data_IF_630893136637
#
_entry.id   IF_630893136637
#
_cell.length_a   1.000
_cell.length_b   1.000
_cell.length_c   1.000
_cell.angle_alpha   90.00
_cell.angle_beta   90.00
_cell.angle_gamma   90.00
#
_symmetry.space_group_name_H-M   'P 1'
#
loop_
_entity.id
_entity.type
_entity.pdbx_description
1 polymer ?
#
# COMPACT_ATOMS: atom_id res chain seq x y z
N UNK A 1 -6.57 72.84 41.04
CA UNK A 1 -6.70 73.03 39.70
C UNK A 1 -6.86 71.90 38.83
N UNK A 2 -8.05 71.82 38.48
CA UNK A 2 -8.28 70.40 37.48
C UNK A 2 -7.77 70.42 36.58
N UNK A 3 -6.67 70.21 35.59
CA UNK A 3 -6.73 69.04 34.20
C UNK A 3 -7.44 68.40 34.01
N UNK A 4 -8.84 69.12 33.03
CA UNK A 4 -9.89 68.12 32.37
C UNK A 4 -8.69 67.69 30.71
N UNK A 5 -8.84 66.51 30.87
CA UNK A 5 -8.35 65.88 30.05
C UNK A 5 -9.17 65.67 28.89
N UNK A 6 -9.46 66.02 27.82
CA UNK A 6 -10.46 66.20 26.94
C UNK A 6 -10.22 64.75 25.47
N UNK A 7 -11.26 63.53 26.22
CA UNK A 7 -11.23 62.78 25.07
C UNK A 7 -11.83 63.59 23.75
N UNK A 8 -10.64 63.47 23.06
CA UNK A 8 -10.76 63.40 21.37
C UNK A 8 -9.75 61.93 20.95
N UNK A 9 -10.38 61.22 20.74
CA UNK A 9 -9.99 59.66 20.51
C UNK A 9 -10.95 59.91 19.43
N UNK A 10 -10.87 60.05 18.40
CA UNK A 10 -11.32 59.81 16.89
C UNK A 10 -11.31 58.33 16.93
N UNK A 11 -12.53 57.88 17.07
CA UNK A 11 -13.03 56.82 16.42
C UNK A 11 -12.69 56.28 15.10
N UNK A 12 -11.45 56.22 14.40
CA UNK A 12 -11.74 55.64 13.21
C UNK A 12 -12.08 54.59 12.96
N UNK A 13 -13.16 54.67 12.29
CA UNK A 13 -13.92 53.71 11.39
C UNK A 13 -13.10 52.64 10.67
N UNK A 14 -13.04 51.04 11.13
CA UNK A 14 -12.64 49.54 10.93
C UNK A 14 -12.19 50.14 9.63
N UNK A 15 -11.34 49.47 9.14
CA UNK A 15 -11.12 49.09 7.99
C UNK A 15 -12.10 48.08 6.94
N UNK A 16 -12.59 48.82 6.00
CA UNK A 16 -13.72 47.85 5.29
C UNK A 16 -13.50 46.53 5.27
N UNK A 17 -12.00 46.46 4.84
CA UNK A 17 -11.31 44.79 5.29
C UNK A 17 -11.63 44.01 6.16
N UNK A 18 -11.33 44.56 7.06
CA UNK A 18 -11.58 44.10 8.41
C UNK A 18 -12.63 43.54 8.93
N UNK A 19 -13.67 44.40 8.62
CA UNK A 19 -15.30 44.20 8.61
C UNK A 19 -15.80 42.93 7.99
N UNK A 20 -15.00 42.38 6.63
CA UNK A 20 -15.57 41.48 5.80
C UNK A 20 -14.55 40.59 6.41
N UNK A 21 -13.72 40.62 6.94
CA UNK A 21 -12.74 39.23 7.60
C UNK A 21 -12.86 38.97 8.99
N UNK A 22 -14.10 39.92 9.59
CA UNK A 22 -13.98 39.29 11.25
C UNK A 22 -15.49 38.35 11.12
N UNK A 23 -15.44 37.45 10.92
CA UNK A 23 -16.43 35.68 11.23
C UNK A 23 -16.81 35.80 12.24
N UNK A 24 -16.62 36.70 13.68
CA UNK A 24 -17.01 36.67 14.64
C UNK A 24 -17.93 37.47 15.33
N UNK A 25 -18.28 38.57 14.64
CA UNK A 25 -19.08 39.79 14.62
C UNK A 25 -19.81 39.84 13.87
N UNK A 26 -21.31 39.26 13.91
CA UNK A 26 -22.28 39.28 12.99
C UNK A 26 -22.29 41.29 12.92
N UNK A 27 -22.00 41.80 12.12
CA UNK A 27 -22.27 43.36 11.87
C UNK A 27 -23.77 43.19 10.60
N UNK A 28 -24.64 43.39 11.35
CA UNK A 28 -26.09 44.11 10.63
C UNK A 28 -25.81 45.37 9.56
N UNK A 29 -26.62 45.04 8.78
CA UNK A 29 -26.92 46.52 8.10
C UNK A 29 -27.30 47.95 9.03
N UNK A 30 -27.84 47.88 10.05
CA UNK A 30 -28.24 48.59 11.63
C UNK A 30 -26.61 48.79 11.43
N UNK A 31 -25.87 48.08 12.66
CA UNK A 31 -24.43 48.36 12.65
C UNK A 31 -23.43 48.76 11.98
N UNK A 32 -23.82 48.02 10.72
CA UNK A 32 -22.81 49.47 9.50
C UNK A 32 -23.06 50.75 9.61
N UNK A 33 -25.01 50.84 9.46
CA UNK A 33 -25.15 52.61 9.29
C UNK A 33 -25.45 52.97 10.23
N UNK A 34 -24.87 52.94 11.65
CA UNK A 34 -24.54 53.36 12.99
C UNK A 34 -22.83 53.65 12.92
N UNK A 35 -22.52 52.90 12.12
CA UNK A 35 -21.09 53.32 12.29
C UNK A 35 -20.50 54.16 11.02
N UNK A 36 -21.55 54.63 10.17
CA UNK A 36 -21.60 55.87 9.35
C UNK A 36 -21.22 55.29 7.74
N UNK A 37 -20.95 53.94 7.51
CA UNK A 37 -20.86 53.54 6.12
C UNK A 37 -22.36 54.53 5.07
N UNK A 38 -21.96 54.40 4.12
CA UNK A 38 -22.94 54.47 3.18
C UNK A 38 -23.79 53.29 3.05
N UNK A 39 -24.94 53.68 2.01
CA UNK A 39 -26.00 52.18 1.64
C UNK A 39 -25.41 51.49 0.48
N UNK A 40 -24.56 52.23 -0.24
CA UNK A 40 -23.77 51.05 -1.15
C UNK A 40 -22.68 50.43 -0.80
N UNK A 41 -21.98 51.03 -0.06
CA UNK A 41 -21.24 50.07 0.76
C UNK A 41 -21.25 49.08 1.36
N UNK A 42 -22.85 49.46 2.64
CA UNK A 42 -23.41 48.46 3.33
C UNK A 42 -24.22 47.39 2.10
N UNK A 43 -24.42 47.38 1.28
CA UNK A 43 -24.68 46.47 0.20
C UNK A 43 -23.53 45.84 -0.34
N UNK A 44 -22.49 46.18 -1.12
CA UNK A 44 -21.23 45.51 -1.41
C UNK A 44 -21.19 44.70 -0.22
N UNK A 45 -20.75 45.24 1.12
CA UNK A 45 -20.33 44.13 2.06
C UNK A 45 -21.49 43.02 2.68
N UNK A 46 -22.36 43.21 2.60
CA UNK A 46 -23.51 42.38 2.72
C UNK A 46 -23.28 41.23 1.17
N UNK A 47 -23.17 41.51 -0.24
CA UNK A 47 -22.69 40.82 -1.14
C UNK A 47 -21.90 39.98 -1.14
N UNK A 48 -20.88 40.73 -0.70
CA UNK A 48 -19.24 39.67 -0.65
C UNK A 48 -19.72 38.81 0.45
N UNK A 49 -20.13 39.04 1.80
CA UNK A 49 -20.26 37.91 2.70
C UNK A 49 -21.71 37.04 1.94
N UNK A 50 -22.41 37.10 1.58
CA UNK A 50 -23.02 36.19 0.74
C UNK A 50 -22.42 35.16 -0.08
N UNK A 51 -21.68 36.08 -1.26
CA UNK A 51 -20.47 35.08 -1.79
C UNK A 51 -19.28 34.20 -1.27
N UNK A 52 -18.98 34.84 -0.02
CA UNK A 52 -18.31 33.88 0.60
C UNK A 52 -18.46 33.08 1.93
N UNK A 53 -19.80 33.01 2.47
CA UNK A 53 -20.87 32.17 2.91
C UNK A 53 -20.92 30.81 1.96
N UNK A 54 -21.63 31.35 0.69
CA UNK A 54 -21.71 30.30 -0.81
C UNK A 54 -20.85 29.91 -0.54
N UNK A 55 -19.55 30.11 -1.10
CA UNK A 55 -17.86 29.40 -1.40
C UNK A 55 -18.07 28.45 0.24
N UNK A 56 -17.59 29.11 1.21
CA UNK A 56 -17.57 28.10 2.68
C UNK A 56 -18.37 27.01 3.07
N UNK A 57 -19.65 27.21 2.02
CA UNK A 57 -20.68 25.92 2.41
C UNK A 57 -20.50 25.20 1.19
N UNK A 58 -19.99 25.65 -0.19
CA UNK A 58 -19.68 24.55 -0.97
C UNK A 58 -18.50 24.22 -0.91
N UNK A 59 -17.20 24.19 -0.49
CA UNK A 59 -15.89 23.86 0.21
C UNK A 59 -16.58 22.81 1.11
N UNK A 60 -17.39 23.15 2.22
CA UNK A 60 -18.13 21.98 3.14
C UNK A 60 -18.63 21.08 2.29
N UNK A 61 -19.18 21.48 1.76
CA UNK A 61 -20.09 20.26 0.83
C UNK A 61 -18.76 18.99 0.08
N UNK A 62 -18.03 20.05 -0.61
CA UNK A 62 -16.84 19.29 -1.33
C UNK A 62 -16.18 18.41 -0.77
N UNK A 63 -15.96 18.56 0.89
CA UNK A 63 -15.03 17.73 1.36
C UNK A 63 -15.97 16.99 2.06
N UNK A 64 -17.39 17.32 2.26
CA UNK A 64 -18.22 15.81 2.75
C UNK A 64 -17.92 14.87 1.67
N UNK A 65 -18.72 15.30 0.35
CA UNK A 65 -18.44 14.53 -0.63
C UNK A 65 -17.37 13.22 -1.17
N UNK A 66 -15.88 14.28 -0.42
CA UNK A 66 -14.64 13.52 -1.02
C UNK A 66 -14.76 12.60 0.54
N UNK A 67 -15.05 13.19 1.57
CA UNK A 67 -14.79 12.37 2.68
C UNK A 67 -15.86 11.07 2.37
N UNK A 68 -17.36 11.08 1.61
CA UNK A 68 -17.89 9.81 1.86
C UNK A 68 -17.25 8.93 1.27
N UNK A 69 -16.47 9.71 -0.36
CA UNK A 69 -16.04 8.57 -1.25
C UNK A 69 -14.86 7.94 -0.94
N UNK A 70 -14.17 8.79 -0.12
CA UNK A 70 -12.81 8.16 0.49
C UNK A 70 -13.56 6.97 1.34
N UNK A 71 -14.23 6.82 2.18
CA UNK A 71 -15.13 5.91 3.35
C UNK A 71 -15.53 4.90 2.45
N UNK A 72 -16.09 5.26 0.98
CA UNK A 72 -16.48 3.94 0.05
C UNK A 72 -15.91 3.88 -0.44
N UNK A 73 -14.48 3.88 -0.75
CA UNK A 73 -13.32 3.64 -1.81
C UNK A 73 -12.88 2.96 -0.50
N UNK A 74 -13.01 3.33 0.68
CA UNK A 74 -11.93 2.25 1.99
C UNK A 74 -13.01 1.11 2.34
N UNK A 75 -13.67 1.17 2.31
CA UNK A 75 -15.08 0.14 2.77
C UNK A 75 -14.71 -1.11 1.03
N UNK A 76 -14.83 -0.48 0.33
CA UNK A 76 -13.93 -1.65 -1.19
C UNK A 76 -12.98 -2.39 -1.38
N UNK A 77 -11.71 -1.18 -0.59
CA UNK A 77 -10.96 -2.02 0.07
C UNK A 77 -10.48 -2.63 0.40
N UNK A 78 -10.87 -2.52 2.08
CA UNK A 78 -11.09 -3.60 3.13
C UNK A 78 -11.43 -5.15 2.31
N UNK A 79 -12.92 -4.67 1.09
CA UNK A 79 -13.39 -6.23 1.63
C UNK A 79 -12.29 -6.69 0.15
N UNK A 80 -11.79 -5.95 -0.16
CA UNK A 80 -11.16 -6.71 -1.13
C UNK A 80 -9.78 -7.61 -0.62
N UNK A 81 -9.51 -6.58 0.60
CA UNK A 81 -8.20 -7.58 0.91
C UNK A 81 -8.43 -8.46 2.08
N UNK A 82 -10.00 -8.24 2.46
CA UNK A 82 -10.25 -9.52 2.93
C UNK A 82 -10.56 -10.56 2.32
N UNK A 83 -11.22 -10.43 0.73
CA UNK A 83 -11.03 -11.24 0.00
C UNK A 83 -9.71 -12.10 -0.23
N UNK A 84 -9.00 -11.34 -0.55
CA UNK A 84 -7.30 -12.02 -0.80
C UNK A 84 -6.69 -12.30 0.78
N UNK A 85 -6.58 -11.81 1.61
CA UNK A 85 -6.23 -12.83 2.82
C UNK A 85 -6.99 -14.13 2.79
N UNK A 86 -8.17 -14.13 2.37
CA UNK A 86 -9.25 -15.57 2.79
C UNK A 86 -8.67 -16.45 1.66
N UNK A 87 -8.46 -16.11 0.91
CA UNK A 87 -7.56 -16.82 -0.77
C UNK A 87 -6.38 -17.06 -0.38
N UNK A 88 -5.69 -16.53 0.09
CA UNK A 88 -4.34 -16.89 0.64
C UNK A 88 -4.04 -17.99 1.96
N UNK A 89 -5.54 -17.80 2.49
CA UNK A 89 -5.18 -18.92 3.59
C UNK A 89 -5.73 -20.24 2.87
N UNK A 90 -7.16 -20.34 2.09
CA UNK A 90 -7.39 -21.26 1.53
C UNK A 90 -6.33 -22.00 0.30
N UNK A 91 -5.70 -21.37 -0.40
CA UNK A 91 -4.16 -21.75 -1.03
C UNK A 91 -3.89 -22.27 0.19
N UNK A 92 -2.95 -21.36 1.46
CA UNK A 92 -1.90 -22.17 2.60
C UNK A 92 -2.90 -23.80 3.20
N UNK A 93 -3.84 -23.27 3.03
CA UNK A 93 -4.88 -24.48 3.43
C UNK A 93 -4.49 -26.26 2.47
N UNK A 94 -5.00 -25.62 1.13
CA UNK A 94 -5.39 -26.77 0.34
C UNK A 94 -3.59 -27.20 -0.19
N UNK A 95 -2.93 -25.92 0.01
CA UNK A 95 -0.94 -26.52 0.14
C UNK A 95 -0.55 -27.71 1.03
N UNK A 96 -1.15 -27.49 2.24
CA UNK A 96 -0.73 -28.35 3.37
C UNK A 96 -1.55 -29.42 3.12
N UNK A 97 -2.80 -29.60 2.64
CA UNK A 97 -3.12 -31.00 2.11
C UNK A 97 -2.42 -31.52 1.10
N UNK A 98 -2.53 -30.74 0.15
CA UNK A 98 -1.76 -31.17 -1.27
C UNK A 98 0.00 -32.59 -0.54
N UNK A 99 0.52 -31.37 0.44
CA UNK A 99 1.92 -31.76 0.80
C UNK A 99 2.25 -33.16 1.35
N UNK A 100 0.41 -33.29 2.49
CA UNK A 100 0.09 -34.28 3.09
C UNK A 100 0.13 -35.58 1.76
N UNK A 101 -0.68 -35.64 0.86
CA UNK A 101 -1.18 -36.08 -0.34
C UNK A 101 0.27 -36.80 -0.87
N UNK A 102 1.30 -35.93 -1.24
CA UNK A 102 2.45 -35.95 -1.84
C UNK A 102 3.44 -37.39 -1.02
N UNK A 103 3.43 -36.29 0.52
CA UNK A 103 3.82 -37.17 1.40
C UNK A 103 3.60 -38.95 1.51
N UNK A 104 2.41 -39.13 1.32
CA UNK A 104 1.97 -40.50 1.36
C UNK A 104 1.99 -41.45 0.51
N UNK A 105 2.07 -40.52 -0.65
CA UNK A 105 2.07 -40.66 -1.87
C UNK A 105 3.81 -41.74 -2.18
N UNK A 106 3.99 -40.54 -1.52
CA UNK A 106 6.32 -40.96 -1.43
C UNK A 106 6.11 -42.20 -0.65
N UNK A 107 5.83 -42.27 0.78
CA UNK A 107 5.60 -43.50 1.53
C UNK A 107 5.11 -44.61 0.55
N UNK A 108 4.26 -44.29 0.00
CA UNK A 108 3.60 -46.09 -0.93
C UNK A 108 4.38 -46.36 -1.72
N UNK A 109 4.99 -45.09 -2.66
CA UNK A 109 5.93 -45.99 -3.17
C UNK A 109 7.27 -46.31 -2.96
N UNK A 110 7.56 -45.86 -1.73
CA UNK A 110 8.57 -46.40 -0.90
C UNK A 110 8.73 -47.58 -0.22
N UNK A 111 7.64 -47.77 0.28
CA UNK A 111 6.85 -49.63 0.70
C UNK A 111 6.93 -50.15 -0.30
N UNK A 112 6.29 -49.69 -1.15
CA UNK A 112 6.26 -50.88 -2.33
C UNK A 112 7.46 -51.14 -3.27
N UNK A 113 8.40 -50.50 -3.54
CA UNK A 113 9.54 -50.62 -3.78
C UNK A 113 10.35 -51.52 -3.07
N UNK A 114 10.48 -51.32 -1.54
CA UNK A 114 10.78 -51.89 -0.81
C UNK A 114 10.46 -53.48 -0.88
N UNK A 115 9.35 -53.50 -1.03
CA UNK A 115 8.11 -55.11 -0.77
C UNK A 115 8.76 -56.00 -2.37
N UNK A 116 9.06 -55.27 -3.08
CA UNK A 116 9.13 -55.84 -4.13
C UNK A 116 11.26 -56.12 -4.26
N UNK A 117 12.34 -55.24 -3.71
CA UNK A 117 13.23 -55.33 -3.43
C UNK A 117 13.37 -56.72 -2.52
N UNK A 118 12.65 -57.33 -1.56
CA UNK A 118 12.15 -58.29 -0.61
C UNK A 118 11.89 -59.91 -1.74
N UNK A 119 11.15 -59.19 -2.25
CA UNK A 119 10.23 -60.52 -3.30
C UNK A 119 11.28 -60.78 -4.29
N UNK A 120 12.22 -59.99 -4.72
CA UNK A 120 13.41 -59.79 -5.75
C UNK A 120 14.24 -60.66 -4.83
N UNK A 121 14.78 -60.73 -4.00
CA UNK A 121 15.58 -61.45 -3.23
C UNK A 121 15.11 -62.70 -3.10
N UNK A 122 13.97 -62.81 -2.78
CA UNK A 122 13.41 -64.65 -2.00
C UNK A 122 13.14 -64.96 -3.00
N UNK A 123 13.14 -64.80 -4.89
CA UNK A 123 13.08 -65.90 -5.96
C UNK A 123 14.64 -65.74 -6.26
N UNK A 124 14.55 -64.78 -6.13
CA UNK A 124 16.66 -64.78 -6.51
C UNK A 124 17.23 -66.07 -6.07
N UNK A 125 17.04 -66.05 -4.69
CA UNK A 125 17.30 -67.48 -4.16
C UNK A 125 16.83 -68.69 -4.76
N UNK A 126 15.85 -68.79 -5.52
CA UNK A 126 15.26 -70.07 -6.21
C UNK A 126 16.07 -70.23 -7.79
N UNK A 127 16.56 -69.30 -8.41
CA UNK A 127 17.13 -69.80 -9.69
C UNK A 127 16.11 -69.61 -10.52
N UNK A 128 14.85 -68.58 -11.03
CA UNK A 128 14.24 -68.45 -11.82
C UNK A 128 14.48 -67.52 -12.58
N UNK A 129 15.20 -67.45 -13.93
CA UNK A 129 15.20 -66.10 -14.90
C UNK A 129 14.58 -65.14 -15.25
N UNK A 130 12.84 -65.98 -15.11
CA UNK A 130 11.78 -65.03 -15.21
C UNK A 130 11.40 -64.06 -14.76
N UNK A 131 12.08 -63.59 -13.27
CA UNK A 131 12.08 -62.99 -12.34
C UNK A 131 12.61 -61.24 -12.68
N UNK A 132 14.03 -61.56 -13.36
CA UNK A 132 15.07 -60.74 -13.89
C UNK A 132 14.25 -59.53 -14.88
N UNK A 133 13.44 -60.23 -15.95
CA UNK A 133 12.68 -59.41 -16.87
C UNK A 133 11.37 -58.30 -16.14
N UNK A 134 10.72 -59.12 -15.24
CA UNK A 134 9.69 -58.34 -14.21
C UNK A 134 10.27 -57.78 -13.68
N UNK A 135 11.19 -57.40 -13.07
CA UNK A 135 12.02 -56.46 -12.10
C UNK A 135 12.61 -55.76 -13.16
N UNK A 136 13.18 -55.90 -14.20
CA UNK A 136 13.65 -54.88 -15.13
C UNK A 136 12.57 -54.32 -15.64
N UNK A 137 10.69 -54.29 -16.13
CA UNK A 137 10.06 -53.56 -16.00
C UNK A 137 9.44 -53.06 -15.51
N UNK A 138 9.38 -53.21 -14.43
CA UNK A 138 8.86 -52.98 -13.04
C UNK A 138 9.42 -51.94 -12.88
N UNK A 139 10.94 -51.84 -12.66
CA UNK A 139 11.95 -51.04 -12.52
C UNK A 139 11.60 -49.36 -13.39
N UNK A 140 12.12 -49.91 -14.38
CA UNK A 140 11.61 -48.74 -15.81
C UNK A 140 10.07 -47.71 -15.30
N UNK A 141 9.22 -49.22 -14.98
CA UNK A 141 7.72 -48.30 -14.97
C UNK A 141 7.93 -47.22 -14.28
N UNK A 142 8.49 -47.92 -12.62
CA UNK A 142 8.57 -46.73 -11.36
C UNK A 142 9.74 -45.30 -11.62
N UNK A 143 10.54 -45.84 -12.67
CA UNK A 143 11.40 -44.00 -13.11
C UNK A 143 10.15 -43.57 -13.96
N UNK A 144 9.54 -43.78 -14.67
CA UNK A 144 8.83 -43.38 -15.42
C UNK A 144 7.55 -42.56 -14.80
N UNK A 145 7.37 -43.47 -13.53
CA UNK A 145 6.34 -42.97 -12.36
C UNK A 145 6.68 -41.70 -11.85
N UNK A 146 8.04 -41.70 -11.81
CA UNK A 146 8.82 -40.58 -10.54
C UNK A 146 8.95 -40.04 -11.95
N UNK A 147 9.14 -39.56 -13.47
CA UNK A 147 9.03 -38.44 -14.15
C UNK A 147 7.66 -38.19 -14.39
N UNK A 148 6.44 -38.62 -13.73
CA UNK A 148 5.17 -38.38 -14.08
C UNK A 148 4.83 -37.50 -12.82
N UNK A 149 5.55 -38.05 -11.67
CA UNK A 149 5.83 -37.44 -10.29
C UNK A 149 7.09 -36.46 -10.08
N UNK A 150 7.46 -35.39 -11.33
CA UNK A 150 8.11 -33.83 -11.40
C UNK A 150 6.68 -32.91 -10.91
N UNK A 151 5.61 -32.99 -11.43
CA UNK A 151 4.20 -31.92 -10.65
C UNK A 151 4.45 -31.52 -9.83
N UNK A 152 4.51 -32.37 -8.72
CA UNK A 152 4.66 -31.73 -7.29
C UNK A 152 6.22 -30.71 -7.24
N UNK A 153 6.96 -30.94 -7.40
CA UNK A 153 7.96 -29.88 -7.56
C UNK A 153 7.59 -28.57 -8.16
N UNK A 154 7.14 -28.46 -9.20
CA UNK A 154 6.65 -27.29 -10.28
C UNK A 154 5.17 -26.61 -9.11
N UNK A 155 4.64 -27.75 -8.44
CA UNK A 155 3.43 -26.89 -7.65
C UNK A 155 4.15 -26.21 -6.71
N UNK A 156 5.32 -26.93 -5.79
CA UNK A 156 5.83 -26.25 -4.76
C UNK A 156 6.45 -24.26 -4.92
N UNK A 157 7.34 -24.60 -6.08
CA UNK A 157 8.08 -23.51 -6.73
C UNK A 157 6.45 -22.48 -6.90
N UNK A 158 5.59 -22.91 -7.78
CA UNK A 158 4.29 -22.20 -7.80
C UNK A 158 3.52 -21.17 -6.63
N UNK A 159 3.47 -22.47 -5.55
CA UNK A 159 2.73 -21.78 -4.25
C UNK A 159 4.08 -20.94 -3.55
N UNK A 160 4.98 -21.19 -3.51
CA UNK A 160 6.17 -20.50 -2.99
C UNK A 160 5.92 -18.60 -3.35
N UNK A 161 6.04 -19.22 -4.81
CA UNK A 161 6.09 -17.62 -5.79
C UNK A 161 4.68 -16.96 -5.51
N UNK A 162 3.37 -17.45 -5.73
CA UNK A 162 2.43 -17.09 -5.01
C UNK A 162 2.24 -16.26 -3.44
N UNK A 163 2.81 -17.03 -2.76
CA UNK A 163 2.83 -16.74 -1.12
C UNK A 163 3.51 -15.48 -1.20
N UNK A 164 5.09 -15.22 -1.57
CA UNK A 164 5.47 -14.38 -2.31
C UNK A 164 5.08 -13.06 -2.48
N UNK A 165 4.29 -12.97 -3.82
CA UNK A 165 3.49 -12.19 -4.24
C UNK A 165 2.25 -11.69 -3.15
N UNK A 166 1.21 -12.57 -2.64
CA UNK A 166 0.39 -12.11 -1.89
C UNK A 166 0.89 -11.27 -0.84
N UNK A 167 2.36 -11.44 -0.30
CA UNK A 167 2.78 -11.12 0.93
C UNK A 167 3.43 -9.87 0.29
N UNK A 168 3.62 -9.68 -0.32
CA UNK A 168 4.18 -8.26 -1.46
C UNK A 168 3.10 -7.70 -1.43
N UNK A 169 1.80 -7.70 -2.08
CA UNK A 169 0.71 -7.18 -2.32
C UNK A 169 0.07 -6.77 -0.77
N UNK A 170 0.27 -7.49 0.26
CA UNK A 170 0.00 -6.96 1.32
C UNK A 170 -0.11 -6.27 2.22
N UNK A 171 1.82 -5.81 2.01
CA UNK A 171 2.56 -5.02 2.81
C UNK A 171 2.27 -3.87 1.55
N UNK A 172 2.67 -4.06 0.33
CA UNK A 172 2.12 -2.62 -0.57
C UNK A 172 0.60 -1.92 -0.23
N UNK A 173 -0.33 -2.53 0.09
CA UNK A 173 -1.60 -2.33 0.45
C UNK A 173 -1.14 -2.01 2.11
N UNK A 174 -0.99 -2.26 2.80
CA UNK A 174 -0.96 -1.58 3.83
C UNK A 174 -0.14 -0.38 4.07
N UNK A 175 0.98 -0.08 3.16
CA UNK A 175 2.03 1.03 2.58
C UNK A 175 1.01 2.14 2.14
N UNK A 176 -0.34 1.75 1.66
CA UNK A 176 -1.25 2.83 0.61
C UNK A 176 -2.01 2.90 1.47
N UNK A 177 -2.17 2.39 2.73
CA UNK A 177 -3.75 2.80 3.60
C UNK A 177 -3.23 3.98 4.23
N UNK A 178 -1.87 3.07 5.33
CA UNK A 178 -0.28 4.35 5.63
C UNK A 178 -0.74 5.83 5.50
N UNK A 179 -0.21 5.67 4.09
CA UNK A 179 -0.09 6.98 3.35
C UNK A 179 -1.19 7.84 3.11
N UNK A 180 -2.15 7.35 2.84
CA UNK A 180 -3.33 7.70 2.72
C UNK A 180 -4.27 8.13 3.80
N UNK A 181 -3.57 7.50 5.48
CA UNK A 181 -4.30 8.10 6.45
C UNK A 181 -2.99 9.61 6.83
N UNK A 182 -1.80 9.65 6.47
CA UNK A 182 -0.89 10.22 6.58
C UNK A 182 -1.38 11.31 5.76
N UNK A 183 -1.69 11.66 4.64
CA UNK A 183 -2.11 12.41 3.46
C UNK A 183 -3.58 12.95 4.21
N UNK A 184 -4.68 12.31 4.84
CA UNK A 184 -5.63 13.01 5.59
C UNK A 184 -5.19 14.02 6.58
N UNK A 185 -4.29 13.22 7.60
CA UNK A 185 -3.27 14.24 8.52
C UNK A 185 -2.71 15.15 8.37
N UNK A 186 -1.58 15.65 7.25
CA UNK A 186 -1.36 16.60 6.36
C UNK A 186 -2.20 17.68 6.08
N UNK A 187 -3.42 17.01 5.30
CA UNK A 187 -4.47 18.37 5.08
C UNK A 187 -5.48 18.80 6.28
N UNK A 188 -5.30 17.67 7.49
CA UNK A 188 -6.11 18.85 8.60
C UNK A 188 -5.01 19.56 9.33
N UNK A 189 -4.30 19.32 9.32
CA UNK A 189 -2.98 20.28 9.76
C UNK A 189 -2.43 21.28 8.89
N UNK A 190 -3.21 21.28 7.60
CA UNK A 190 -2.82 22.52 7.01
C UNK A 190 -3.87 23.35 6.90
N UNK A 191 -4.69 22.69 7.13
CA UNK A 191 -6.18 23.55 7.82
C UNK A 191 -6.04 24.05 9.37
N UNK A 192 -5.36 23.54 10.15
CA UNK A 192 -5.40 24.32 11.38
C UNK A 192 -3.99 25.36 11.43
N UNK A 193 -3.14 25.06 10.74
CA UNK A 193 -2.26 26.20 10.41
C UNK A 193 -2.45 27.32 9.92
N UNK A 194 -3.72 27.17 8.53
CA UNK A 194 -3.85 28.19 7.84
C UNK A 194 -5.23 29.40 8.82
N UNK A 195 -6.06 28.46 9.81
CA UNK A 195 -6.44 29.36 10.60
C UNK A 195 -5.52 30.23 11.76
N UNK A 196 -4.40 29.51 12.36
CA UNK A 196 -3.34 30.27 12.94
C UNK A 196 -2.52 31.21 12.22
N UNK A 197 -2.31 30.90 11.25
CA UNK A 197 -1.36 32.04 10.34
C UNK A 197 -2.08 33.06 9.88
N UNK A 198 -1.90 34.32 10.58
CA UNK A 198 -2.39 35.95 10.29
C UNK A 198 -1.19 36.42 9.43
N UNK A 199 -0.62 35.71 8.45
CA UNK A 199 0.71 36.67 8.11
C UNK A 199 0.49 35.66 6.56
N UNK A 200 0.16 36.39 5.62
CA UNK A 200 0.45 35.82 4.05
C UNK A 200 1.80 34.98 4.08
N UNK A 201 3.31 35.45 4.02
CA UNK A 201 3.96 35.28 4.15
C UNK A 201 4.39 33.89 4.87
N UNK A 202 3.72 33.56 6.19
CA UNK A 202 3.84 32.12 6.84
C UNK A 202 2.89 30.96 6.50
N UNK A 203 1.84 31.72 5.72
CA UNK A 203 1.04 30.79 5.05
C UNK A 203 1.82 30.22 3.75
N UNK A 204 2.07 31.04 2.86
CA UNK A 204 2.99 30.88 1.83
C UNK A 204 4.51 29.15 2.06
N UNK A 205 4.68 29.40 3.00
CA UNK A 205 5.59 28.80 3.51
C UNK A 205 5.16 27.42 4.06
N UNK A 206 3.51 27.50 5.12
CA UNK A 206 3.03 26.13 5.39
C UNK A 206 3.00 25.60 4.34
N UNK A 207 2.38 26.28 3.00
CA UNK A 207 1.83 25.59 1.78
C UNK A 207 2.93 24.64 1.47
N UNK A 208 4.36 25.90 0.99
CA UNK A 208 5.47 24.75 0.22
C UNK A 208 5.61 23.78 1.06
N UNK A 209 5.94 23.71 2.51
CA UNK A 209 6.45 22.39 3.15
C UNK A 209 5.18 21.66 2.97
N UNK A 210 3.75 21.68 3.07
CA UNK A 210 3.27 20.51 2.86
C UNK A 210 2.97 20.24 1.13
N UNK A 211 3.37 20.65 0.82
CA UNK A 211 3.35 20.19 -0.71
C UNK A 211 4.96 19.48 -0.98
N UNK A 212 6.21 19.87 -0.30
CA UNK A 212 7.04 19.15 -0.20
C UNK A 212 6.46 17.31 0.44
N UNK A 213 6.28 17.40 1.44
CA UNK A 213 5.77 16.22 2.29
C UNK A 213 5.15 15.47 1.22
N UNK A 214 3.76 16.32 0.51
CA UNK A 214 3.06 15.41 -0.27
C UNK A 214 3.97 14.80 -1.75
N UNK A 215 4.80 15.66 -2.28
CA UNK A 215 5.93 15.04 -3.13
C UNK A 215 6.80 13.72 -2.63
N UNK A 216 7.05 13.98 -1.40
CA UNK A 216 7.74 13.22 -0.79
C UNK A 216 6.63 11.57 -0.63
N UNK A 217 5.86 11.82 0.14
CA UNK A 217 4.48 10.44 0.27
C UNK A 217 4.33 10.15 -1.39
N UNK A 218 4.12 10.71 -2.49
CA UNK A 218 3.80 10.28 -3.55
C UNK A 218 5.08 9.90 -4.68
N UNK A 219 6.07 10.52 -4.37
CA UNK A 219 7.44 9.60 -4.80
C UNK A 219 7.71 8.05 -4.19
N UNK A 220 7.37 7.94 -2.60
CA UNK A 220 7.66 6.89 -2.07
C UNK A 220 6.66 5.75 -2.66
N UNK A 221 5.28 5.99 -2.61
CA UNK A 221 4.46 5.48 -3.49
C UNK A 221 4.41 4.68 -4.23
N UNK A 222 5.13 5.56 -5.33
CA UNK A 222 5.75 5.21 -7.03
C UNK A 222 6.50 4.26 -6.82
N UNK A 223 7.70 4.28 -5.52
CA UNK A 223 8.90 3.55 -5.97
C UNK A 223 8.12 1.83 -5.21
N UNK A 224 7.16 2.13 -4.18
CA UNK A 224 7.03 0.91 -3.80
C UNK A 224 5.62 0.16 -4.64
N UNK A 225 4.97 0.39 -5.55
CA UNK A 225 4.16 0.56 -6.55
C UNK A 225 5.35 -0.35 -7.63
N UNK A 226 5.82 0.43 -7.97
CA UNK A 226 7.09 -0.24 -9.10
C UNK A 226 7.64 -1.51 -8.65
N UNK A 227 8.43 -1.76 -7.23
CA UNK A 227 9.09 -3.09 -6.61
C UNK A 227 7.13 -4.16 -6.45
N UNK A 228 6.34 -3.48 -6.22
CA UNK A 228 5.58 -4.98 -6.54
C UNK A 228 4.93 -5.14 -7.42
N UNK A 229 5.62 -4.33 -8.96
CA UNK A 229 4.92 -4.25 -10.06
C UNK A 229 6.06 -5.21 -10.57
N UNK A 230 7.42 -5.21 -10.08
CA UNK A 230 8.61 -6.16 -10.77
C UNK A 230 8.54 -7.39 -9.44
N UNK A 231 7.81 -7.44 -8.90
CA UNK A 231 7.83 -8.69 -8.07
C UNK A 231 6.22 -9.52 -9.03
N UNK A 232 5.57 -8.86 -9.12
CA UNK A 232 4.48 -9.23 -10.53
C UNK A 232 4.96 -10.10 -11.70
N UNK A 233 5.80 -9.10 -12.08
CA UNK A 233 6.98 -9.75 -13.60
C UNK A 233 7.40 -10.87 -13.26
N UNK A 234 8.30 -10.97 -11.63
CA UNK A 234 9.17 -11.83 -11.48
C UNK A 234 8.41 -13.31 -11.30
N UNK A 235 7.09 -13.01 -10.60
CA UNK A 235 6.49 -14.33 -10.38
C UNK A 235 5.74 -14.90 -11.83
N UNK A 236 5.39 -13.92 -12.73
CA UNK A 236 4.22 -14.58 -14.05
C UNK A 236 5.88 -14.62 -14.88
N UNK A 237 6.58 -13.92 -15.07
CA UNK A 237 7.86 -14.84 -15.96
C UNK A 237 9.18 -15.21 -15.22
N UNK A 238 8.74 -16.70 -15.09
CA UNK A 238 9.54 -17.52 -14.25
C UNK A 238 10.79 -17.96 -15.55
N UNK A 239 10.74 -17.71 -16.34
CA UNK A 239 11.64 -18.05 -17.69
C UNK A 239 12.55 -17.19 -17.69
N UNK A 240 12.23 -15.45 -17.26
CA UNK A 240 13.22 -14.92 -17.24
C UNK A 240 13.85 -14.19 -15.99
N UNK A 241 13.75 -15.23 -15.36
CA UNK A 241 14.96 -15.14 -14.08
C UNK A 241 16.09 -14.51 -14.34
N UNK A 242 17.05 -13.78 -14.60
CA UNK A 242 18.60 -13.63 -15.14
C UNK A 242 18.77 -14.64 -13.59
N UNK A 243 19.48 -15.41 -14.70
CA UNK A 243 20.44 -16.54 -13.66
C UNK A 243 21.22 -15.68 -13.27
N UNK A 244 21.23 -15.32 -11.77
CA UNK A 244 22.50 -14.88 -10.90
C UNK A 244 23.71 -15.58 -10.94
N UNK A 245 24.31 -15.19 -12.30
CA UNK A 245 25.41 -16.06 -13.23
C UNK A 245 26.75 -15.46 -11.95
N UNK A 246 26.62 -16.48 -11.28
CA UNK A 246 28.56 -16.26 -10.86
C UNK A 246 29.28 -14.67 -10.52
N UNK A 247 28.22 -14.38 -9.80
CA UNK A 247 29.19 -13.42 -9.37
C UNK A 247 29.61 -13.09 -7.60
N UNK A 248 28.88 -13.92 -7.02
CA UNK A 248 30.16 -14.13 -6.29
C UNK A 248 31.62 -15.23 -6.19
N UNK A 249 31.46 -15.83 -6.76
CA UNK A 249 33.26 -16.17 -7.35
C UNK A 249 34.23 -15.83 -7.96
N UNK A 250 33.96 -14.94 -8.90
CA UNK A 250 34.57 -13.74 -9.62
C UNK A 250 35.05 -12.60 -8.59
N UNK A 251 34.57 -12.27 -7.44
CA UNK A 251 34.84 -11.09 -6.23
C UNK A 251 35.82 -12.47 -5.43
N UNK A 252 35.45 -13.39 -5.38
CA UNK A 252 36.00 -14.03 -4.30
C UNK A 252 37.52 -14.40 -4.96
N UNK A 253 37.62 -14.59 -6.30
CA UNK A 253 38.91 -14.89 -6.87
C UNK A 253 40.19 -13.60 -7.30
N UNK A 254 39.69 -12.60 -7.65
CA UNK A 254 40.11 -11.27 -7.31
C UNK A 254 40.60 -11.01 -5.90
N UNK A 255 39.95 -11.60 -4.93
CA UNK A 255 40.26 -10.90 -4.20
C UNK A 255 41.25 -11.73 -3.16
N UNK A 256 41.24 -13.11 -3.89
CA UNK A 256 42.98 -14.06 -3.53
C UNK A 256 43.81 -13.55 -3.95
N UNK A 257 43.73 -12.74 -5.36
CA UNK A 257 44.92 -12.58 -6.25
C UNK A 257 46.24 -11.58 -5.87
N UNK A 258 44.91 -10.69 -4.92
CA UNK A 258 45.71 -9.48 -3.86
C UNK A 258 46.59 -9.58 -2.63
N UNK A 259 46.11 -10.83 -2.01
CA UNK A 259 46.56 -11.38 -0.95
C UNK A 259 48.14 -11.97 -1.36
N UNK A 260 48.49 -12.14 -2.55
CA UNK A 260 49.61 -13.03 -3.01
C UNK A 260 50.98 -11.97 -3.65
N UNK A 261 50.62 -10.92 -3.61
CA UNK A 261 51.20 -9.88 -3.99
C UNK A 261 51.62 -9.24 -2.34
#
# INVERSE_FOLDING_TARGET
>A
MNHTSTAEEHTKLPDPLDLILDAHHAYTPETLAAAGYDQDTINKVQHIRMQLQQHFSNQQELVKKQQDFMEESATDTFALIKSLKHSLNLTLHESEHTQWVAKTMYILTFLLGFALICVAVYFGTRGEQVLSIAFGTFGMASIVGIMLSDPPLKLQDSRSNYTQLTVGVLAWFTDLIDKQAMTQSLQTNLLSLQQQAQDIPTLLRVQETVLQQYMTLSNAQIENTAKVLRLLEEVAEPSNRPQAKKRSRKKEKSARLLRTQ
#
